data_IF_706105264401
#
_entry.id   IF_706105264401
#
_cell.length_a   1.000
_cell.length_b   1.000
_cell.length_c   1.000
_cell.angle_alpha   90.00
_cell.angle_beta   90.00
_cell.angle_gamma   90.00
#
_symmetry.space_group_name_H-M   'P 1'
#
loop_
_entity.id
_entity.type
_entity.pdbx_description
1 polymer ?
#
# COMPACT_ATOMS: atom_id res chain seq x y z
N UNK A 1 18.79 17.17 -3.65
CA UNK A 1 18.60 16.79 -2.11
C UNK A 1 16.84 16.79 -2.19
N UNK A 2 16.29 17.74 -2.42
CA UNK A 2 14.98 17.49 -2.33
C UNK A 2 14.40 16.40 -3.11
N UNK A 3 14.60 15.73 -3.87
CA UNK A 3 13.94 14.42 -4.51
C UNK A 3 13.93 13.24 -3.19
N UNK A 4 15.08 13.20 -2.63
CA UNK A 4 15.79 12.62 -1.57
C UNK A 4 14.82 12.49 -0.15
N UNK A 5 14.51 13.76 0.05
CA UNK A 5 13.99 14.48 1.21
C UNK A 5 11.95 14.04 1.02
N UNK A 6 11.72 14.17 -0.28
CA UNK A 6 10.20 13.45 -0.81
C UNK A 6 10.23 12.06 -0.58
N UNK A 7 10.92 11.42 -1.63
CA UNK A 7 10.66 9.90 -1.22
C UNK A 7 11.14 9.48 0.45
N UNK A 8 11.78 10.06 1.16
CA UNK A 8 11.55 9.89 2.64
C UNK A 8 10.26 10.04 3.14
N UNK A 9 10.17 11.43 3.03
CA UNK A 9 8.64 11.56 3.35
C UNK A 9 7.21 10.37 2.87
N UNK A 10 7.59 9.86 1.81
CA UNK A 10 6.51 9.34 0.74
C UNK A 10 6.54 8.03 1.78
N UNK A 11 7.96 7.59 2.23
CA UNK A 11 8.17 6.04 3.05
C UNK A 11 7.34 6.03 3.93
N UNK A 12 7.29 7.70 4.97
CA UNK A 12 7.07 7.75 6.51
C UNK A 12 5.60 7.74 6.30
N UNK A 13 5.09 8.15 5.11
CA UNK A 13 3.59 8.21 4.82
C UNK A 13 3.11 6.70 4.55
N UNK A 14 3.58 5.52 3.64
CA UNK A 14 3.76 4.36 3.87
C UNK A 14 3.64 3.69 5.47
N UNK A 15 4.54 3.86 5.93
CA UNK A 15 4.66 3.19 7.11
C UNK A 15 3.95 4.10 8.26
N UNK A 16 3.21 5.22 8.24
CA UNK A 16 2.48 5.62 8.88
C UNK A 16 0.87 5.20 8.16
N UNK A 17 0.65 5.01 7.18
CA UNK A 17 -0.16 4.07 6.70
C UNK A 17 -0.23 2.81 7.50
N UNK A 18 0.21 1.94 6.95
CA UNK A 18 0.14 0.16 7.64
C UNK A 18 0.09 0.29 8.96
N UNK A 19 0.79 1.41 9.72
CA UNK A 19 0.23 1.40 11.55
C UNK A 19 -1.32 1.59 11.74
N UNK A 20 -1.62 2.96 11.12
CA UNK A 20 -3.00 3.26 11.39
C UNK A 20 -3.98 2.52 11.24
N UNK A 21 -3.78 1.47 9.52
CA UNK A 21 -4.14 0.67 9.68
C UNK A 21 -4.51 -0.58 10.12
N UNK A 22 -3.43 -1.10 11.02
CA UNK A 22 -2.91 -1.55 11.97
C UNK A 22 -3.40 -1.90 13.16
N UNK A 23 -3.93 -0.76 13.76
CA UNK A 23 -3.91 0.41 15.08
C UNK A 23 -5.43 -0.20 15.06
N UNK A 24 -6.72 0.29 13.96
CA UNK A 24 -7.84 0.42 13.60
C UNK A 24 -8.37 -1.05 13.24
N UNK A 25 -7.81 -1.84 12.30
CA UNK A 25 -7.95 -3.30 12.47
C UNK A 25 -8.30 -4.10 13.69
N UNK A 26 -6.99 -4.01 14.89
CA UNK A 26 -6.87 -4.15 15.51
C UNK A 26 -8.39 -3.69 16.80
N UNK A 27 -8.97 -2.41 16.68
CA UNK A 27 -9.55 -1.64 17.21
C UNK A 27 -11.18 -2.42 16.58
N UNK A 28 -11.19 -2.54 15.60
CA UNK A 28 -12.78 -3.24 15.14
C UNK A 28 -12.60 -4.77 15.35
N UNK A 29 -11.72 -5.62 14.86
CA UNK A 29 -11.66 -6.80 15.76
C UNK A 29 -12.00 -7.14 16.62
N UNK A 30 -12.01 -6.55 17.68
CA UNK A 30 -12.28 -6.75 19.04
C UNK A 30 -13.61 -6.07 19.30
N UNK A 31 -14.66 -5.25 18.30
CA UNK A 31 -15.53 -4.88 18.19
C UNK A 31 -16.74 -5.77 17.51
N UNK A 32 -15.73 -6.24 16.31
CA UNK A 32 -16.70 -7.37 15.31
C UNK A 32 -16.98 -8.69 15.56
N UNK A 33 -15.67 -8.95 16.23
CA UNK A 33 -15.48 -10.37 16.68
C UNK A 33 -14.75 -10.99 15.09
N UNK A 34 -14.74 -10.05 14.10
CA UNK A 34 -13.62 -10.42 12.83
C UNK A 34 -12.21 -10.44 13.30
N UNK A 35 -11.37 -11.48 12.71
CA UNK A 35 -9.89 -11.41 12.37
C UNK A 35 -9.39 -10.04 11.80
N UNK A 36 -8.17 -9.48 11.97
CA UNK A 36 -7.46 -8.58 11.96
C UNK A 36 -7.10 -8.24 10.52
N UNK A 37 -6.93 -9.51 10.19
CA UNK A 37 -6.23 -10.03 8.79
C UNK A 37 -7.06 -9.35 7.48
N UNK A 38 -8.55 -9.79 8.09
CA UNK A 38 -9.68 -10.05 7.07
C UNK A 38 -10.12 -8.40 6.86
N UNK A 39 -9.99 -7.83 8.40
CA UNK A 39 -9.95 -6.54 7.87
C UNK A 39 -9.29 -5.32 7.41
N UNK A 40 -7.85 -5.76 7.45
CA UNK A 40 -6.56 -5.28 6.65
C UNK A 40 -7.19 -5.67 5.08
N UNK A 41 -7.68 -6.94 5.02
CA UNK A 41 -7.81 -7.38 3.26
C UNK A 41 -8.87 -6.25 2.51
N UNK A 42 -9.40 -5.98 3.70
CA UNK A 42 -10.90 -5.47 3.23
C UNK A 42 -10.67 -3.79 2.93
N UNK A 43 -10.08 -3.53 3.73
CA UNK A 43 -9.80 -1.82 3.94
C UNK A 43 -8.58 -1.15 2.53
N UNK A 44 -7.76 -2.28 2.51
CA UNK A 44 -6.60 -2.28 1.32
C UNK A 44 -7.34 -2.33 0.06
N UNK A 45 -8.44 -3.25 0.12
CA UNK A 45 -8.81 -3.66 -1.53
C UNK A 45 -9.61 -2.23 -1.73
N UNK A 46 -10.53 -2.14 -0.60
CA UNK A 46 -11.01 -0.59 -0.59
C UNK A 46 -9.79 0.69 -1.27
N UNK A 47 -8.67 1.34 -0.19
CA UNK A 47 -8.07 2.07 -0.73
C UNK A 47 -6.85 1.92 -1.72
N UNK A 48 -6.89 0.14 -2.77
CA UNK A 48 -6.46 -0.16 -3.76
C UNK A 48 -7.05 0.47 -5.21
N UNK A 49 -8.46 0.73 -4.80
CA UNK A 49 -9.47 1.17 -5.61
C UNK A 49 -9.60 2.74 -5.59
N UNK A 50 -9.07 3.62 -4.70
CA UNK A 50 -9.31 4.62 -4.41
C UNK A 50 -8.73 5.87 -5.77
N UNK A 51 -9.57 6.27 -5.84
CA UNK A 51 -9.73 7.59 -7.59
C UNK A 51 -8.63 8.18 -7.72
N UNK A 52 -7.86 8.73 -5.82
CA UNK A 52 -6.50 9.23 -6.04
C UNK A 52 -5.40 8.42 -6.18
N UNK A 53 -4.65 9.19 -7.34
CA UNK A 53 -3.20 7.82 -7.45
C UNK A 53 -2.20 8.01 -6.43
N UNK A 54 -2.05 8.68 -5.23
CA UNK A 54 -1.24 8.91 -4.03
C UNK A 54 -1.78 7.86 -3.23
N UNK A 55 -3.21 7.94 -2.85
CA UNK A 55 -3.35 7.30 -1.65
C UNK A 55 -3.25 5.42 -2.28
N UNK A 56 -3.98 4.93 -3.61
CA UNK A 56 -3.74 4.42 -3.96
C UNK A 56 -2.59 3.46 -4.03
N UNK A 57 -1.54 4.27 -4.03
CA UNK A 57 0.34 3.97 -4.13
C UNK A 57 0.74 3.70 -2.69
N UNK A 58 0.14 3.99 -1.70
CA UNK A 58 0.47 4.23 -0.49
C UNK A 58 -0.03 3.01 -0.12
N UNK A 59 -1.31 2.86 -0.15
CA UNK A 59 -2.10 1.51 0.22
C UNK A 59 -1.28 0.49 -0.93
N UNK A 60 -1.23 0.52 -1.85
CA UNK A 60 0.12 -0.63 -2.75
C UNK A 60 0.83 -0.82 -1.97
N UNK A 61 2.22 0.63 -1.80
CA UNK A 61 3.15 0.05 -0.83
C UNK A 61 3.10 -0.56 0.30
N UNK A 62 1.98 -0.80 1.33
CA UNK A 62 1.46 -1.24 2.14
C UNK A 62 1.29 -2.41 1.68
N UNK A 63 -0.12 -2.58 1.01
CA UNK A 63 -0.21 -3.93 0.66
C UNK A 63 1.16 -4.84 0.69
N UNK A 64 2.14 -4.19 -0.21
CA UNK A 64 2.98 -5.30 -0.89
C UNK A 64 3.91 -5.61 1.14
N UNK A 65 4.06 -5.17 2.24
CA UNK A 65 4.28 -5.76 3.03
C UNK A 65 3.29 -6.34 4.23
N UNK A 66 2.15 -6.25 3.83
CA UNK A 66 1.09 -6.98 4.67
C UNK A 66 0.51 -8.10 4.11
N UNK A 67 -0.09 -7.33 2.85
CA UNK A 67 -1.13 -8.68 2.15
C UNK A 67 -0.44 -8.75 0.77
N UNK A 68 -0.04 -9.03 0.46
CA UNK A 68 1.61 -9.10 -0.41
C UNK A 68 0.80 -9.66 -2.08
N UNK A 69 -0.48 -11.10 -1.61
CA UNK A 69 -1.35 -11.22 -2.79
C UNK A 69 -2.32 -10.54 -2.96
N UNK A 70 -2.50 -9.43 -2.20
CA UNK A 70 -3.62 -8.14 -3.40
C UNK A 70 -2.95 -7.52 -3.47
N UNK A 71 -1.52 -7.23 -3.22
CA UNK A 71 -1.25 -5.98 -4.06
C UNK A 71 -0.42 -6.75 -5.48
N UNK A 72 0.17 -7.72 -5.44
CA UNK A 72 -0.10 -8.59 -6.78
C UNK A 72 -0.87 -8.71 -7.74
N UNK A 73 -2.43 -8.79 -7.21
CA UNK A 73 -3.39 -9.24 -8.24
C UNK A 73 -3.68 -8.08 -8.43
N UNK A 74 -3.37 -6.41 -8.04
CA UNK A 74 -3.50 -5.11 -8.29
C UNK A 74 -2.77 -4.58 -8.96
N UNK A 75 -1.39 -4.88 -9.27
CA UNK A 75 -0.07 -4.50 -9.54
C UNK A 75 -0.68 -3.94 -10.52
N UNK A 76 -0.99 -4.17 -12.03
CA UNK A 76 -1.89 -3.41 -13.45
C UNK A 76 -2.11 -1.87 -12.98
N UNK A 77 -3.31 -2.27 -12.29
CA UNK A 77 -4.01 -1.32 -12.17
C UNK A 77 -3.38 -0.09 -11.54
N UNK A 78 -2.89 -0.28 -10.79
CA UNK A 78 -1.53 1.04 -9.74
C UNK A 78 -0.62 1.37 -10.66
N UNK A 79 -0.42 0.50 -11.49
CA UNK A 79 1.04 0.76 -12.26
C UNK A 79 0.17 2.27 -13.47
N UNK A 80 -0.87 1.57 -13.61
CA UNK A 80 -1.70 2.92 -14.69
C UNK A 80 -1.87 4.03 -13.93
N UNK A 81 -2.29 4.22 -12.61
CA UNK A 81 -2.35 5.36 -11.72
C UNK A 81 -1.01 6.06 -11.70
N UNK A 82 0.13 5.68 -11.86
CA UNK A 82 1.81 5.81 -11.12
C UNK A 82 2.56 7.02 -12.71
N UNK A 83 1.72 6.93 -13.87
CA UNK A 83 2.05 7.36 -15.13
C UNK A 83 2.54 9.21 -14.83
N UNK A 84 2.02 9.76 -14.34
CA UNK A 84 2.04 11.44 -14.54
C UNK A 84 2.71 11.99 -12.93
N UNK A 85 3.14 10.56 -12.03
CA UNK A 85 4.52 11.36 -11.25
C UNK A 85 5.68 10.77 -11.34
N UNK A 86 6.76 11.12 -11.19
CA UNK A 86 7.88 10.55 -10.95
C UNK A 86 8.12 9.71 -9.62
N UNK A 87 7.69 10.58 -8.46
CA UNK A 87 7.92 10.29 -6.95
C UNK A 87 7.22 8.63 -6.82
N UNK A 88 5.76 9.04 -7.57
CA UNK A 88 5.04 7.67 -6.95
C UNK A 88 5.17 6.78 -8.22
N UNK A 89 5.65 7.04 -9.41
CA UNK A 89 6.22 6.28 -9.86
C UNK A 89 7.83 5.33 -9.24
N UNK A 90 8.70 5.93 -8.81
CA UNK A 90 9.30 5.50 -8.12
C UNK A 90 9.21 4.54 -6.72
N UNK A 91 8.30 4.87 -6.13
CA UNK A 91 7.92 4.36 -4.83
C UNK A 91 7.10 2.87 -5.81
N UNK A 92 6.41 3.01 -6.67
CA UNK A 92 5.82 1.70 -7.49
C UNK A 92 6.88 0.69 -7.76
N UNK A 93 8.04 0.81 -8.36
CA UNK A 93 8.85 0.31 -8.88
C UNK A 93 9.77 -0.56 -7.58
N UNK A 94 9.67 0.66 -6.52
CA UNK A 94 10.57 -0.47 -5.51
C UNK A 94 9.71 -1.18 -4.84
N UNK A 95 8.51 -1.23 -4.74
CA UNK A 95 7.40 -1.88 -4.14
C UNK A 95 7.42 -3.08 -4.78
N UNK A 96 7.32 -2.99 -6.19
CA UNK A 96 6.86 -3.81 -6.78
C UNK A 96 8.35 -5.02 -7.47
N UNK A 97 9.48 -4.42 -7.43
CA UNK A 97 10.61 -5.15 -7.12
C UNK A 97 10.45 -5.78 -5.35
N UNK A 98 10.18 -5.35 -4.64
CA UNK A 98 9.87 -6.10 -2.93
C UNK A 98 8.79 -7.14 -3.72
N UNK A 99 8.20 -7.00 -4.12
CA UNK A 99 6.99 -8.14 -4.36
C UNK A 99 7.63 -9.10 -5.09
N UNK A 100 8.45 -9.09 -6.34
CA UNK A 100 9.12 -9.90 -7.03
C UNK A 100 10.30 -10.79 -6.04
N UNK A 101 10.93 -9.62 -5.62
CA UNK A 101 11.96 -10.74 -4.14
C UNK A 101 11.06 -11.51 -3.26
N UNK A 102 10.28 -11.13 -3.24
CA UNK A 102 9.18 -12.08 -2.19
C UNK A 102 8.45 -13.38 -3.05
N UNK A 103 8.48 -13.21 -3.93
CA UNK A 103 8.60 -14.88 -5.41
C UNK A 103 6.73 -14.31 -5.58
N UNK A 104 6.20 -12.97 -5.61
CA UNK A 104 4.78 -12.68 -5.41
C UNK A 104 4.68 -12.49 -7.19
N UNK A 105 5.34 -12.16 -7.79
CA UNK A 105 5.67 -11.59 -9.40
C UNK A 105 6.85 -12.68 -9.51
#
# INVERSE_FOLDING_TARGET
MRVLAELSLLRREVAAFARELRCEALTLSRRQGRTQQALIEEALDYYLLDARPRTRLVAFAAAVDICPHLAARRLHDVHQATCDCLLLRTLFWSSAQRLKRFGWL
#
